data_IF_772482245279
#
_entry.id   IF_772482245279
#
_cell.length_a   1.000
_cell.length_b   1.000
_cell.length_c   1.000
_cell.angle_alpha   90.00
_cell.angle_beta   90.00
_cell.angle_gamma   90.00
#
_symmetry.space_group_name_H-M   'P 1'
#
loop_
_entity.id
_entity.type
_entity.pdbx_description
1 polymer ?
#
# COMPACT_ATOMS: atom_id res chain seq x y z
N UNK A 1 30.42 -9.00 25.53
CA UNK A 1 29.13 -9.40 25.54
C UNK A 1 28.96 -10.89 23.98
N UNK A 2 28.77 -11.98 25.17
CA UNK A 2 29.22 -13.03 24.24
C UNK A 2 27.31 -13.22 23.47
N UNK A 3 27.35 -11.85 22.54
CA UNK A 3 26.22 -12.63 21.50
C UNK A 3 26.00 -14.01 21.04
N UNK A 4 27.10 -14.76 21.11
CA UNK A 4 26.82 -16.43 20.61
C UNK A 4 25.95 -17.23 21.67
N UNK A 5 26.21 -17.10 22.85
CA UNK A 5 26.30 -17.58 23.96
C UNK A 5 24.68 -17.07 24.04
N UNK A 6 24.21 -16.30 23.95
CA UNK A 6 23.06 -15.48 23.81
C UNK A 6 22.13 -15.90 22.88
N UNK A 7 22.63 -16.22 21.68
CA UNK A 7 21.58 -16.98 20.92
C UNK A 7 21.40 -18.54 21.07
N UNK A 8 22.34 -18.91 21.19
CA UNK A 8 22.24 -20.60 21.88
C UNK A 8 21.68 -20.63 22.78
N UNK A 9 21.31 -19.74 23.87
CA UNK A 9 20.63 -19.87 25.10
C UNK A 9 19.00 -19.43 24.73
N UNK A 10 18.63 -18.26 23.97
CA UNK A 10 17.63 -18.10 23.61
C UNK A 10 16.80 -18.11 22.25
N UNK A 11 17.58 -18.80 21.56
CA UNK A 11 17.22 -18.92 20.39
C UNK A 11 17.15 -18.33 19.06
N UNK A 12 17.39 -17.01 19.84
CA UNK A 12 17.41 -15.81 18.66
C UNK A 12 18.67 -15.30 18.06
N UNK A 13 18.52 -14.77 17.20
CA UNK A 13 19.95 -14.83 15.84
C UNK A 13 20.05 -13.23 15.87
N UNK A 14 19.13 -12.51 16.80
CA UNK A 14 19.43 -10.79 16.34
C UNK A 14 19.18 -10.36 17.80
N UNK A 15 20.07 -9.12 18.00
CA UNK A 15 20.02 -8.55 19.34
C UNK A 15 19.73 -6.91 19.65
N UNK A 16 18.91 -6.59 19.88
CA UNK A 16 19.19 -4.43 19.85
C UNK A 16 19.99 -4.35 21.34
N UNK A 17 20.72 -3.55 20.73
CA UNK A 17 21.90 -3.11 22.03
C UNK A 17 21.41 -1.64 22.84
N UNK A 18 21.23 -1.75 23.84
CA UNK A 18 20.80 -0.34 24.51
C UNK A 18 21.74 0.17 25.56
N UNK A 19 21.92 0.99 25.67
CA UNK A 19 22.61 1.75 27.16
C UNK A 19 22.18 1.34 28.39
N UNK A 20 22.64 1.85 29.52
CA UNK A 20 22.30 2.15 30.46
C UNK A 20 20.83 2.97 30.95
N UNK A 21 20.59 3.39 29.94
CA UNK A 21 18.96 3.64 30.17
C UNK A 21 17.99 3.08 29.60
N UNK A 22 18.17 1.71 28.75
CA UNK A 22 17.70 1.00 28.27
C UNK A 22 17.16 1.88 26.68
N UNK A 23 17.71 3.10 26.18
CA UNK A 23 18.06 3.35 24.76
C UNK A 23 18.58 2.53 23.72
N UNK A 24 17.87 2.26 22.45
CA UNK A 24 18.29 1.79 21.56
C UNK A 24 19.74 2.38 21.27
N UNK A 25 21.00 1.81 21.21
CA UNK A 25 22.04 1.97 20.48
C UNK A 25 22.25 1.48 19.04
N UNK A 26 22.12 0.32 18.70
CA UNK A 26 22.24 -0.51 17.67
C UNK A 26 21.89 -2.02 17.63
N UNK A 27 22.09 -3.00 16.78
CA UNK A 27 21.45 -3.86 16.48
C UNK A 27 22.87 -4.88 16.38
N UNK A 28 23.21 -6.33 16.49
CA UNK A 28 24.14 -7.22 16.31
C UNK A 28 23.24 -8.55 16.19
N UNK A 29 23.77 -9.18 15.18
CA UNK A 29 23.34 -10.39 14.73
C UNK A 29 24.61 -11.43 14.96
N UNK A 30 24.34 -12.83 15.24
CA UNK A 30 25.33 -13.82 15.40
C UNK A 30 26.26 -13.75 14.23
N UNK A 31 25.81 -13.25 13.10
CA UNK A 31 26.81 -13.24 11.99
C UNK A 31 27.98 -11.88 12.04
N UNK A 32 27.90 -11.01 12.73
CA UNK A 32 28.66 -10.21 12.77
C UNK A 32 29.55 -10.36 14.11
N UNK A 33 29.44 -11.31 14.67
CA UNK A 33 30.28 -11.95 16.00
C UNK A 33 31.02 -13.09 15.52
N UNK A 34 30.69 -13.64 13.69
CA UNK A 34 32.13 -15.15 13.55
C UNK A 34 33.13 -14.34 12.97
N UNK A 35 33.88 -15.26 13.65
CA UNK A 35 35.44 -14.69 13.35
C UNK A 35 36.03 -13.48 14.22
N UNK A 36 35.05 -13.04 15.11
CA UNK A 36 35.73 -12.23 16.14
C UNK A 36 36.00 -12.29 17.10
N UNK A 37 37.51 -11.85 17.99
CA UNK A 37 37.91 -12.13 19.48
C UNK A 37 36.82 -11.58 20.43
N UNK A 38 36.74 -12.88 20.91
CA UNK A 38 35.78 -12.51 22.64
C UNK A 38 35.89 -11.47 23.31
N UNK A 39 37.18 -10.55 23.36
CA UNK A 39 37.39 -9.67 23.96
C UNK A 39 36.76 -8.59 23.09
N UNK A 40 36.77 -8.41 22.37
CA UNK A 40 36.06 -7.03 21.39
C UNK A 40 34.57 -6.81 22.19
N UNK A 41 34.02 -5.65 21.78
CA UNK A 41 33.01 -4.81 22.69
C UNK A 41 32.09 -5.10 21.57
N UNK A 42 30.77 -4.82 21.98
CA UNK A 42 29.84 -5.06 21.29
C UNK A 42 29.43 -3.86 20.23
N UNK A 43 29.79 -2.45 20.10
CA UNK A 43 29.74 -1.22 19.78
C UNK A 43 30.75 -1.28 18.43
N UNK A 44 31.86 -2.14 18.28
CA UNK A 44 32.29 -2.71 17.44
C UNK A 44 32.11 -3.08 16.05
N UNK A 45 31.42 -4.50 16.52
CA UNK A 45 30.19 -4.99 15.76
C UNK A 45 29.21 -4.69 15.32
N UNK A 46 28.27 -4.06 16.27
CA UNK A 46 26.93 -3.71 15.99
C UNK A 46 26.85 -2.88 14.81
N UNK A 47 26.36 -2.66 13.93
CA UNK A 47 25.16 -1.74 12.89
C UNK A 47 24.47 -0.43 13.89
N UNK A 48 24.80 0.31 13.54
CA UNK A 48 24.63 1.80 14.76
C UNK A 48 23.38 1.90 13.98
N UNK A 49 22.69 2.74 14.97
CA UNK A 49 21.17 3.54 14.08
C UNK A 49 20.41 2.54 13.23
N UNK A 50 20.28 1.46 13.76
CA UNK A 50 19.41 0.45 12.92
C UNK A 50 18.15 1.13 12.63
N UNK A 51 17.59 0.84 11.29
CA UNK A 51 15.56 0.77 11.35
C UNK A 51 14.95 0.41 12.06
N UNK A 52 14.10 1.29 12.78
CA UNK A 52 13.08 1.05 13.92
C UNK A 52 12.04 1.17 13.56
N UNK A 53 11.09 0.45 14.42
CA UNK A 53 9.66 0.92 14.41
C UNK A 53 8.79 1.34 15.37
N UNK A 54 7.64 2.10 15.92
CA UNK A 54 6.88 2.90 16.72
C UNK A 54 5.98 1.74 17.15
N UNK A 55 5.27 1.44 18.63
CA UNK A 55 4.11 1.08 18.92
C UNK A 55 2.79 1.38 17.78
N UNK A 56 2.64 2.19 17.30
CA UNK A 56 1.35 2.74 16.77
C UNK A 56 1.68 3.10 15.00
N UNK A 57 2.97 2.55 14.64
CA UNK A 57 3.15 2.08 13.25
C UNK A 57 2.36 0.91 12.58
N UNK A 58 1.56 0.75 11.51
CA UNK A 58 0.66 -0.09 11.48
C UNK A 58 1.59 -1.43 10.71
N UNK A 59 1.25 -2.91 11.31
CA UNK A 59 1.95 -3.77 10.74
C UNK A 59 1.99 -3.75 8.67
N UNK A 60 1.10 -3.61 8.31
CA UNK A 60 1.65 -3.25 6.84
C UNK A 60 2.28 -2.59 6.78
N UNK A 61 2.88 -1.20 7.35
CA UNK A 61 3.85 0.09 7.35
C UNK A 61 4.82 -0.46 7.06
N UNK A 62 4.98 -1.56 8.59
CA UNK A 62 6.44 -2.04 9.20
C UNK A 62 6.72 -3.23 8.32
N UNK A 63 5.96 -3.99 7.43
CA UNK A 63 5.88 -5.37 6.61
C UNK A 63 6.94 -4.89 5.14
N UNK A 64 6.29 -3.53 4.57
CA UNK A 64 7.37 -2.60 4.03
C UNK A 64 8.37 -2.56 3.51
N UNK A 65 8.57 -2.17 5.12
CA UNK A 65 10.17 -1.79 5.55
C UNK A 65 10.53 -3.15 5.39
N UNK A 66 10.41 -3.78 5.89
CA UNK A 66 10.92 -4.96 6.16
C UNK A 66 11.52 -5.50 4.95
N UNK A 67 10.85 -5.69 4.14
CA UNK A 67 10.77 -6.40 2.69
C UNK A 67 11.70 -5.33 2.20
N UNK A 68 11.75 -4.13 1.73
CA UNK A 68 12.19 -2.69 0.79
C UNK A 68 13.89 -3.28 1.89
N UNK A 69 14.00 -2.69 3.32
CA UNK A 69 15.45 -2.87 3.47
C UNK A 69 16.28 -4.12 3.86
N UNK A 70 15.33 -5.76 3.53
CA UNK A 70 15.79 -6.99 3.82
C UNK A 70 15.56 -7.56 4.79
N UNK A 71 15.17 -6.78 5.90
CA UNK A 71 15.35 -6.96 7.62
C UNK A 71 14.18 -8.06 8.01
N UNK A 72 14.81 -9.25 8.92
CA UNK A 72 14.50 -9.60 9.42
C UNK A 72 13.24 -9.21 10.41
N UNK A 73 14.66 -8.90 11.45
CA UNK A 73 13.91 -8.15 12.69
C UNK A 73 14.19 -6.78 12.75
N UNK A 74 13.36 -5.96 13.17
CA UNK A 74 13.26 -4.29 13.40
C UNK A 74 13.05 -4.04 15.35
N UNK A 75 13.66 -3.45 16.04
CA UNK A 75 13.10 -2.92 16.80
C UNK A 75 12.08 -2.00 17.17
N UNK A 76 11.58 -1.85 18.53
CA UNK A 76 10.40 -1.46 18.66
C UNK A 76 10.63 -0.65 19.56
N UNK A 77 10.28 0.89 19.74
CA UNK A 77 10.90 2.01 20.29
C UNK A 77 9.30 3.27 20.93
N UNK A 78 10.01 3.68 21.69
CA UNK A 78 9.57 4.83 22.30
C UNK A 78 9.94 6.22 21.41
N UNK A 79 9.05 7.42 21.35
CA UNK A 79 9.82 8.69 20.80
C UNK A 79 11.04 8.86 21.38
N UNK A 80 11.66 8.50 22.80
CA UNK A 80 12.93 8.51 22.85
C UNK A 80 14.03 7.46 22.92
N UNK A 81 13.26 6.71 22.25
CA UNK A 81 14.26 5.55 21.64
C UNK A 81 14.15 4.63 22.96
N UNK A 82 13.02 4.52 23.88
CA UNK A 82 13.45 3.50 24.75
C UNK A 82 12.89 2.26 24.07
N UNK A 83 13.85 1.56 24.01
CA UNK A 83 12.97 -0.15 23.58
C UNK A 83 12.22 -0.74 24.49
N UNK A 84 11.02 -1.24 23.78
CA UNK A 84 10.13 -1.82 24.16
C UNK A 84 9.89 -3.21 23.73
N UNK A 85 10.72 -3.56 22.56
CA UNK A 85 10.73 -4.70 22.43
C UNK A 85 11.64 -4.91 20.67
N UNK A 86 11.24 -5.62 20.06
CA UNK A 86 11.20 -6.10 18.78
C UNK A 86 10.11 -6.54 18.00
N UNK A 87 10.14 -6.82 16.37
CA UNK A 87 9.16 -7.45 15.84
C UNK A 87 9.80 -8.25 14.70
N UNK A 88 9.48 -9.75 14.41
CA UNK A 88 10.05 -10.32 13.37
C UNK A 88 8.83 -10.58 12.20
N UNK A 89 9.80 -10.87 11.11
CA UNK A 89 8.88 -10.66 9.83
C UNK A 89 7.63 -12.04 10.09
N UNK A 90 8.68 -13.29 10.72
CA UNK A 90 6.99 -14.11 11.43
C UNK A 90 6.10 -13.66 12.26
N UNK A 91 6.11 -12.24 12.77
CA UNK A 91 5.19 -12.25 13.53
C UNK A 91 4.05 -11.21 12.57
N UNK A 92 5.10 -10.23 11.65
CA UNK A 92 4.29 -9.80 10.82
C UNK A 92 3.18 -10.37 9.84
N UNK A 93 4.30 -11.65 9.51
CA UNK A 93 3.52 -12.24 8.33
C UNK A 93 1.74 -12.92 9.36
N UNK A 94 2.30 -13.53 10.73
CA UNK A 94 0.95 -14.17 11.34
C UNK A 94 0.46 -13.21 12.07
N UNK A 95 0.51 -11.59 11.97
CA UNK A 95 -0.66 -10.97 12.00
C UNK A 95 -1.38 -10.13 10.99
N UNK A 96 -0.76 -10.30 9.40
CA UNK A 96 -1.42 -9.93 8.67
C UNK A 96 -2.46 -10.87 8.16
N UNK A 97 -2.26 -12.48 8.47
CA UNK A 97 -3.05 -13.77 8.33
C UNK A 97 -3.65 -13.69 9.30
N UNK A 98 -3.88 -13.31 10.61
CA UNK A 98 -4.98 -12.70 11.40
C UNK A 98 -5.67 -11.39 11.04
N UNK A 99 -5.32 -10.63 10.59
CA UNK A 99 -6.08 -9.86 10.15
C UNK A 99 -7.00 -10.19 8.98
N UNK A 100 -6.45 -11.00 8.08
CA UNK A 100 -7.27 -11.59 6.79
C UNK A 100 -8.66 -12.51 7.14
N UNK A 101 -8.18 -12.78 8.91
CA UNK A 101 -9.19 -13.45 9.29
C UNK A 101 -10.26 -12.55 10.09
N UNK A 102 -9.86 -11.81 10.57
CA UNK A 102 -11.11 -10.98 10.95
C UNK A 102 -12.49 -10.45 10.13
N UNK A 103 -13.26 -10.39 10.03
CA UNK A 103 -14.64 -10.12 8.84
C UNK A 103 -14.30 -8.75 9.09
N UNK A 104 -13.94 -8.26 10.55
CA UNK A 104 -14.15 -6.79 10.24
C UNK A 104 -12.79 -5.67 9.62
N UNK A 105 -12.02 -6.32 8.94
CA UNK A 105 -10.92 -5.48 7.86
C UNK A 105 -11.24 -6.10 6.96
N UNK A 106 -12.22 -6.14 6.13
CA UNK A 106 -12.71 -6.78 4.95
C UNK A 106 -12.38 -6.78 3.94
N UNK A 107 -11.67 -4.93 3.78
CA UNK A 107 -11.27 -4.60 2.27
C UNK A 107 -10.45 -3.25 2.57
N UNK A 108 -9.69 -2.97 1.89
CA UNK A 108 -8.70 -1.66 1.86
C UNK A 108 -9.78 -0.67 1.17
N UNK A 109 -9.73 0.95 1.53
CA UNK A 109 -10.67 1.83 0.98
C UNK A 109 -10.74 1.44 -0.74
N UNK A 110 -9.75 1.10 -1.27
CA UNK A 110 -9.26 1.05 -2.88
C UNK A 110 -10.13 -0.31 -3.10
N UNK A 111 -10.12 -1.54 -2.56
CA UNK A 111 -10.74 -2.44 -2.54
C UNK A 111 -12.24 -2.57 -2.67
N UNK A 112 -12.94 -2.06 -1.21
CA UNK A 112 -14.09 -1.46 -1.49
C UNK A 112 -14.81 -0.91 -2.67
N UNK A 113 -13.87 0.18 -2.79
CA UNK A 113 -14.27 1.07 -4.37
C UNK A 113 -14.17 0.04 -5.73
N UNK A 114 -13.15 -0.23 -5.53
CA UNK A 114 -12.83 -1.11 -6.64
C UNK A 114 -14.00 -2.01 -7.36
N UNK A 115 -14.47 -3.15 -6.01
CA UNK A 115 -15.30 -3.80 -5.74
C UNK A 115 -17.05 -3.07 -6.48
N UNK A 116 -17.20 -2.46 -6.50
CA UNK A 116 -18.22 -1.87 -6.81
C UNK A 116 -18.52 -0.86 -7.99
N UNK A 117 -17.09 -0.84 -9.19
CA UNK A 117 -16.96 -0.81 -10.14
C UNK A 117 -16.86 -2.08 -11.16
N UNK A 118 -18.34 -2.20 -12.03
CA UNK A 118 -18.64 -3.05 -12.63
C UNK A 118 -18.80 -2.69 -14.30
N UNK A 119 -18.34 -4.05 -14.56
CA UNK A 119 -18.36 -3.87 -16.12
C UNK A 119 -19.69 -3.43 -16.81
N UNK A 120 -19.77 -2.78 -17.67
CA UNK A 120 -21.37 -3.17 -18.89
C UNK A 120 -21.16 -3.91 -19.81
N UNK A 121 -21.85 -4.51 -19.84
CA UNK A 121 -21.75 -6.02 -20.77
C UNK A 121 -23.44 -5.38 -22.03
N UNK A 122 -22.93 -5.09 -23.27
CA UNK A 122 -23.91 -4.93 -24.28
C UNK A 122 -23.83 -6.22 -25.11
N UNK A 123 -24.71 -6.57 -25.65
CA UNK A 123 -25.27 -7.99 -26.42
C UNK A 123 -23.99 -9.08 -26.11
N UNK A 124 -23.97 -9.58 -24.68
CA UNK A 124 -22.55 -10.35 -24.10
C UNK A 124 -21.20 -10.22 -24.45
N UNK A 125 -21.24 -9.02 -24.68
CA UNK A 125 -19.49 -8.97 -24.89
C UNK A 125 -19.37 -7.72 -24.07
N UNK A 126 -18.25 -8.00 -23.36
CA UNK A 126 -17.65 -7.09 -22.65
C UNK A 126 -17.36 -5.58 -23.17
N UNK A 127 -17.76 -4.11 -22.69
CA UNK A 127 -17.57 -2.94 -23.29
C UNK A 127 -16.46 -2.43 -22.40
N UNK A 128 -15.79 -1.07 -23.00
CA UNK A 128 -15.37 -0.33 -22.53
C UNK A 128 -15.94 0.42 -21.33
N UNK A 129 -17.29 0.26 -21.40
CA UNK A 129 -17.81 1.10 -20.26
C UNK A 129 -17.87 0.55 -18.96
N UNK A 130 -18.02 1.15 -17.55
CA UNK A 130 -18.44 0.50 -16.37
C UNK A 130 -19.40 1.77 -15.79
N UNK A 131 -19.89 0.89 -14.56
CA UNK A 131 -21.24 1.51 -13.79
C UNK A 131 -20.66 1.32 -12.41
N UNK A 132 -20.85 2.56 -11.95
CA UNK A 132 -20.27 2.41 -10.60
C UNK A 132 -21.98 3.07 -9.82
N UNK A 133 -22.34 2.51 -8.26
CA UNK A 133 -23.39 2.74 -7.35
C UNK A 133 -22.76 3.66 -6.05
N UNK A 134 -23.25 4.82 -5.96
CA UNK A 134 -22.66 5.90 -4.74
C UNK A 134 -23.04 5.19 -3.26
N UNK A 135 -22.63 4.49 -2.67
CA UNK A 135 -22.32 4.07 -1.46
C UNK A 135 -22.99 5.21 -0.12
N UNK A 136 -23.68 4.92 0.99
CA UNK A 136 -23.20 6.07 2.09
C UNK A 136 -21.66 6.01 2.67
N UNK A 137 -21.19 4.95 2.37
CA UNK A 137 -19.86 5.14 3.13
C UNK A 137 -18.65 6.16 2.22
N UNK A 138 -18.82 6.44 0.96
CA UNK A 138 -18.45 6.90 -0.05
C UNK A 138 -18.84 8.66 -0.33
N UNK A 139 -19.84 9.01 0.48
CA UNK A 139 -20.01 10.64 0.40
C UNK A 139 -19.44 11.10 1.52
N UNK A 140 -19.75 12.71 1.12
CA UNK A 140 -19.17 13.87 2.38
C UNK A 140 -19.99 13.91 3.31
N UNK A 141 -19.68 14.98 3.91
CA UNK A 141 -21.16 15.83 5.15
C UNK A 141 -21.62 16.62 4.53
N UNK A 142 -21.99 16.88 3.45
CA UNK A 142 -22.96 17.87 2.19
C UNK A 142 -23.61 16.58 1.74
N UNK A 143 -23.38 14.99 1.24
CA UNK A 143 -24.03 14.04 0.87
C UNK A 143 -23.80 14.11 -0.72
N UNK A 144 -22.91 14.13 -1.10
CA UNK A 144 -22.05 13.73 -2.22
C UNK A 144 -21.00 13.49 -2.14
N UNK A 145 -20.44 12.45 -3.38
CA UNK A 145 -18.99 12.29 -3.44
C UNK A 145 -18.06 12.46 -3.13
N UNK A 146 -17.03 11.85 -2.20
CA UNK A 146 -15.95 12.50 -1.83
C UNK A 146 -15.17 12.20 -2.79
N UNK A 147 -14.44 13.40 -2.80
CA UNK A 147 -12.97 13.52 -4.29
C UNK A 147 -12.04 13.03 -4.23
N UNK A 148 -11.80 11.84 -3.16
CA UNK A 148 -10.78 10.99 -3.09
C UNK A 148 -11.82 9.12 -3.90
N UNK A 149 -12.63 9.32 -3.54
CA UNK A 149 -13.47 7.89 -4.07
C UNK A 149 -13.55 8.34 -5.72
N UNK A 150 -13.81 9.69 -5.97
CA UNK A 150 -14.19 9.71 -7.96
C UNK A 150 -12.92 9.53 -8.23
N UNK A 151 -11.66 10.17 -7.46
CA UNK A 151 -10.31 9.29 -8.42
C UNK A 151 -9.75 8.51 -8.00
N UNK A 152 -10.13 7.61 -7.21
CA UNK A 152 -10.11 5.81 -7.34
C UNK A 152 -10.84 5.40 -7.57
N UNK A 153 -11.77 5.54 -8.15
CA UNK A 153 -13.21 4.88 -9.49
C UNK A 153 -12.13 5.23 -10.76
N UNK A 154 -11.72 6.50 -11.06
CA UNK A 154 -11.08 7.23 -12.39
C UNK A 154 -10.11 6.58 -12.33
N UNK A 155 -9.20 5.93 -11.55
CA UNK A 155 -7.87 5.18 -11.70
C UNK A 155 -8.12 3.53 -11.85
N UNK A 156 -8.90 3.37 -11.18
CA UNK A 156 -9.26 1.90 -11.06
C UNK A 156 -10.18 1.62 -12.81
N UNK A 157 -10.72 2.51 -13.34
CA UNK A 157 -11.25 2.19 -14.84
C UNK A 157 -10.16 2.46 -15.76
N UNK A 158 -9.28 3.44 -15.69
CA UNK A 158 -7.97 3.75 -16.40
C UNK A 158 -6.89 2.36 -16.19
N UNK A 159 -7.09 1.49 -14.89
CA UNK A 159 -5.93 0.35 -14.98
C UNK A 159 -6.93 -0.98 -15.95
N UNK A 160 -8.16 -0.94 -15.68
CA UNK A 160 -8.76 -1.75 -15.91
C UNK A 160 -9.19 -2.01 -17.78
N UNK A 161 -9.42 -0.32 -18.21
CA UNK A 161 -9.88 -0.22 -19.84
C UNK A 161 -8.53 -0.51 -20.71
N UNK A 162 -6.91 -0.31 -19.99
CA UNK A 162 -5.42 -0.83 -20.26
C UNK A 162 -5.47 -2.34 -20.60
N UNK A 163 -6.05 -2.91 -19.02
CA UNK A 163 -5.61 -4.43 -18.97
C UNK A 163 -7.02 -5.15 -20.06
N UNK A 164 -8.17 -4.58 -20.06
CA UNK A 164 -8.60 -5.17 -21.20
C UNK A 164 -8.16 -5.50 -22.85
N UNK A 165 -8.46 -3.65 -23.36
CA UNK A 165 -7.89 -3.58 -24.48
C UNK A 165 -6.21 -3.76 -24.94
N UNK A 166 -5.54 -4.01 -23.50
CA UNK A 166 -3.92 -3.75 -24.47
C UNK A 166 -3.17 -5.12 -23.72
N UNK A 167 -4.15 -5.54 -22.45
CA UNK A 167 -3.51 -6.66 -21.81
C UNK A 167 -1.83 -6.21 -21.31
N UNK A 168 -1.96 -4.94 -20.95
CA UNK A 168 -1.14 -4.65 -20.11
C UNK A 168 -1.33 -3.37 -19.00
N UNK A 169 -0.39 -3.62 -17.72
CA UNK A 169 -0.17 -2.82 -16.88
C UNK A 169 0.20 -1.64 -17.21
N UNK A 170 -0.41 -0.47 -15.92
CA UNK A 170 0.01 0.58 -16.28
C UNK A 170 -0.04 1.40 -14.81
N UNK A 171 1.10 2.32 -14.87
CA UNK A 171 1.32 2.99 -13.55
C UNK A 171 0.62 4.45 -13.94
N UNK A 172 -0.36 5.19 -13.38
CA UNK A 172 -0.82 6.17 -13.19
C UNK A 172 0.22 7.09 -12.74
N UNK A 173 0.61 8.01 -13.34
CA UNK A 173 1.38 9.16 -13.38
C UNK A 173 0.62 10.43 -12.75
N UNK A 174 -0.59 11.09 -13.58
CA UNK A 174 -1.63 12.37 -13.35
C UNK A 174 -3.13 11.99 -13.55
N UNK A 175 -3.35 12.66 -12.72
CA UNK A 175 -4.80 12.49 -13.30
C UNK A 175 -5.27 14.45 -12.59
N UNK A 176 -5.79 14.44 -14.27
CA UNK A 176 -6.64 16.07 -13.93
C UNK A 176 -8.18 15.62 -13.99
N UNK A 177 -8.92 15.58 -12.84
CA UNK A 177 -10.36 15.56 -12.94
C UNK A 177 -11.16 16.95 -12.47
N UNK A 178 -11.66 17.27 -13.44
CA UNK A 178 -12.57 18.39 -13.46
C UNK A 178 -14.38 17.62 -12.81
N UNK A 179 -14.80 18.20 -11.81
CA UNK A 179 -16.28 18.27 -11.25
C UNK A 179 -17.05 19.21 -12.19
N UNK A 180 -17.98 18.77 -12.74
CA UNK A 180 -18.79 20.11 -13.66
C UNK A 180 -20.00 19.67 -12.61
N UNK A 181 -20.47 18.89 -11.75
CA UNK A 181 -21.44 18.82 -11.55
C UNK A 181 -21.50 18.10 -10.16
N UNK A 182 -22.58 18.30 -8.81
CA UNK A 182 -22.65 17.73 -7.64
C UNK A 182 -23.03 16.06 -7.85
N UNK A 183 -22.80 15.24 -7.16
CA UNK A 183 -23.17 13.52 -7.60
C UNK A 183 -23.53 13.11 -6.34
N UNK A 184 -24.58 12.70 -6.05
CA UNK A 184 -25.10 12.94 -4.85
C UNK A 184 -25.16 11.38 -4.52
N UNK A 185 -25.54 11.08 -3.06
CA UNK A 185 -25.85 9.74 -2.39
C UNK A 185 -26.83 9.04 -3.79
N UNK A 186 -26.91 7.52 -3.69
CA UNK A 186 -27.67 6.85 -4.43
C UNK A 186 -27.72 7.02 -6.12
N UNK A 187 -26.99 7.83 -6.42
CA UNK A 187 -26.73 7.81 -8.04
C UNK A 187 -26.00 6.89 -8.80
N UNK A 188 -26.48 6.52 -10.06
CA UNK A 188 -25.83 5.45 -10.46
C UNK A 188 -25.02 6.45 -11.43
N UNK A 189 -23.54 6.01 -11.47
CA UNK A 189 -22.59 6.72 -12.65
C UNK A 189 -22.37 5.28 -13.97
N UNK A 190 -22.05 6.39 -15.59
CA UNK A 190 -21.71 5.45 -16.22
C UNK A 190 -20.36 6.44 -16.21
N UNK A 191 -19.49 4.92 -16.51
CA UNK A 191 -18.52 5.78 -16.62
C UNK A 191 -18.02 5.43 -18.25
N UNK A 192 -17.10 6.71 -18.76
CA UNK A 192 -16.99 6.17 -20.27
C UNK A 192 -15.87 6.48 -20.54
N UNK A 193 -14.66 5.66 -20.85
CA UNK A 193 -13.04 5.58 -20.85
C UNK A 193 -12.85 5.82 -22.28
N UNK A 194 -11.94 6.32 -23.02
CA UNK A 194 -11.26 6.65 -24.22
C UNK A 194 -9.71 6.52 -24.26
N UNK A 195 -9.20 5.59 -25.00
CA UNK A 195 -8.01 5.86 -25.06
C UNK A 195 -7.60 6.97 -26.15
N UNK A 196 -6.91 7.80 -25.43
CA UNK A 196 -6.55 9.26 -26.58
C UNK A 196 -5.72 8.72 -27.42
N UNK A 197 -4.15 8.16 -26.73
CA UNK A 197 -3.30 8.41 -27.57
C UNK A 197 -2.08 6.48 -26.56
N UNK A 198 -1.74 6.06 -27.27
CA UNK A 198 -0.61 5.05 -26.79
C UNK A 198 0.31 4.97 -27.39
N UNK A 199 1.49 5.08 -26.94
CA UNK A 199 3.02 5.04 -26.91
C UNK A 199 3.53 3.91 -26.24
N UNK A 200 4.75 3.66 -26.75
CA UNK A 200 5.50 1.99 -26.25
C UNK A 200 5.80 2.54 -24.61
N UNK A 201 5.58 4.26 -23.68
CA UNK A 201 6.18 3.62 -22.31
C UNK A 201 5.04 4.50 -21.81
N UNK A 202 4.58 5.26 -22.67
CA UNK A 202 3.27 6.27 -22.03
C UNK A 202 1.93 6.42 -23.02
N UNK A 203 0.66 6.40 -22.31
CA UNK A 203 -0.74 6.01 -22.58
C UNK A 203 -1.54 7.21 -21.85
N UNK A 204 -2.32 8.11 -22.64
CA UNK A 204 -3.10 8.79 -22.58
C UNK A 204 -4.91 8.42 -22.36
N UNK A 205 -5.41 9.06 -21.60
CA UNK A 205 -6.84 8.56 -21.53
C UNK A 205 -7.98 9.86 -21.11
N UNK A 206 -8.90 9.74 -21.92
CA UNK A 206 -9.95 10.94 -21.36
C UNK A 206 -11.26 9.81 -20.76
N UNK A 207 -11.94 10.31 -19.82
CA UNK A 207 -12.68 9.63 -19.19
C UNK A 207 -14.26 10.55 -18.86
N UNK A 208 -15.27 10.41 -18.94
CA UNK A 208 -15.95 11.36 -19.24
C UNK A 208 -17.33 10.17 -18.24
N UNK A 209 -17.72 11.30 -17.31
CA UNK A 209 -18.64 10.36 -15.93
C UNK A 209 -19.47 11.42 -16.21
N UNK A 210 -20.80 10.20 -16.68
CA UNK A 210 -22.13 10.46 -16.66
C UNK A 210 -23.25 10.13 -15.32
N UNK A 211 -24.09 10.95 -15.28
CA UNK A 211 -25.35 10.02 -14.45
C UNK A 211 -26.26 10.77 -15.59
N UNK A 212 -26.90 10.03 -15.93
CA UNK A 212 -27.96 9.70 -16.50
C UNK A 212 -27.77 9.65 -17.98
N UNK A 213 -27.84 11.03 -18.53
CA UNK A 213 -27.61 11.42 -19.49
C UNK A 213 -26.40 13.11 -19.43
N UNK A 214 -26.20 13.17 -19.22
CA UNK A 214 -25.71 14.49 -18.45
C UNK A 214 -24.00 13.82 -17.63
N UNK A 215 -22.59 15.17 -18.08
CA UNK A 215 -21.73 14.65 -17.84
C UNK A 215 -21.15 15.41 -16.24
N UNK A 216 -21.54 15.13 -15.53
CA UNK A 216 -21.28 15.10 -14.30
C UNK A 216 -19.80 15.44 -13.78
N UNK A 217 -18.61 14.46 -14.44
CA UNK A 217 -17.29 14.99 -13.51
C UNK A 217 -16.34 14.57 -15.79
N UNK A 218 -15.31 14.54 -15.78
CA UNK A 218 -14.37 14.74 -16.85
C UNK A 218 -12.79 14.99 -16.63
N UNK A 219 -12.06 13.28 -16.85
CA UNK A 219 -10.61 13.22 -16.39
C UNK A 219 -9.87 13.25 -17.97
N UNK A 220 -8.89 13.56 -17.69
CA UNK A 220 -7.29 13.51 -18.14
C UNK A 220 -6.66 12.50 -17.66
N UNK A 221 -6.18 11.15 -17.73
CA UNK A 221 -5.44 10.28 -16.99
C UNK A 221 -3.92 9.94 -18.32
N UNK A 222 -2.61 10.22 -17.55
CA UNK A 222 -1.71 10.28 -17.97
C UNK A 222 -1.00 8.86 -17.63
N UNK A 223 -0.47 7.97 -17.83
CA UNK A 223 0.15 6.49 -17.50
C UNK A 223 0.61 6.09 -18.17
N UNK A 224 2.23 5.86 -17.74
CA UNK A 224 3.38 5.15 -17.74
C UNK A 224 2.69 3.29 -18.04
N UNK A 225 3.26 2.75 -19.30
CA UNK A 225 2.92 1.60 -19.49
C UNK A 225 4.07 0.56 -19.21
N UNK A 226 3.88 -0.34 -18.39
CA UNK A 226 4.54 -1.27 -17.93
C UNK A 226 5.21 -2.29 -19.02
N UNK A 227 6.25 -2.97 -18.99
CA UNK A 227 6.78 -3.91 -20.26
C UNK A 227 6.35 -4.94 -19.41
N UNK A 228 6.16 -5.98 -20.29
CA UNK A 228 6.28 -7.51 -20.00
C UNK A 228 7.07 -7.83 -19.27
N UNK A 229 7.34 -8.23 -18.05
CA UNK A 229 8.51 -9.08 -18.24
C UNK A 229 7.89 -10.67 -18.17
#
# INVERSE_FOLDING_TARGET
>A
VKVRALSESTHHSRFPVVNKKLRLVGIVTAKDVIGKSEHLTVDKVMTKDPNVVKKMMSVASVSHQMIWDGLEVMPVVEDDLALVGIVSRQDVMKAMQLVQRQPQIADTISDQISGEVMPVEENGKETTRFRFSVAPQMVNSVGTISFGVLSEIISNVTQRTMLMNQKRNVLIEQVNLHYLRLIQLESELDIRPRILEIGRRSAKLDIEVYLENVIVAKAIVVCQVMERT
#
